data_IF_795235339355
#
_entry.id   IF_795235339355
#
_cell.length_a   1.000
_cell.length_b   1.000
_cell.length_c   1.000
_cell.angle_alpha   90.00
_cell.angle_beta   90.00
_cell.angle_gamma   90.00
#
_symmetry.space_group_name_H-M   'P 1'
#
loop_
_entity.id
_entity.type
_entity.pdbx_description
1 polymer ?
#
# COMPACT_ATOMS: atom_id res chain seq x y z
N UNK A 1 9.25 65.50 51.04
CA UNK A 1 8.99 65.05 49.83
C UNK A 1 10.79 65.27 49.51
N UNK A 2 10.62 64.34 48.55
CA UNK A 2 11.50 63.31 48.21
C UNK A 2 12.51 63.92 46.56
N UNK A 3 13.59 64.33 46.74
CA UNK A 3 14.54 63.99 45.21
C UNK A 3 16.16 63.26 45.87
N UNK A 4 16.01 62.15 45.76
CA UNK A 4 17.00 61.39 45.74
C UNK A 4 17.91 61.50 44.15
N UNK A 5 19.06 62.12 44.41
CA UNK A 5 19.94 62.10 43.53
C UNK A 5 21.19 60.65 43.59
N UNK A 6 20.77 59.62 42.40
CA UNK A 6 21.37 58.25 42.28
C UNK A 6 21.70 58.08 40.71
N UNK A 7 23.24 58.79 40.36
CA UNK A 7 24.47 58.41 39.32
C UNK A 7 25.16 57.41 40.34
N UNK A 8 24.69 55.40 40.46
CA UNK A 8 25.23 55.17 40.42
C UNK A 8 25.59 54.04 39.00
N UNK A 9 26.86 53.42 38.69
CA UNK A 9 26.97 52.56 37.48
C UNK A 9 26.37 50.59 37.74
N UNK A 10 26.02 50.71 36.39
CA UNK A 10 25.29 49.31 35.90
C UNK A 10 26.38 48.06 36.33
N UNK A 11 26.76 47.60 37.70
CA UNK A 11 26.91 46.30 37.61
C UNK A 11 26.24 44.89 36.63
N UNK A 12 27.76 44.59 35.77
CA UNK A 12 27.64 43.51 35.17
C UNK A 12 27.00 42.17 36.46
N UNK A 13 26.37 41.66 36.62
CA UNK A 13 25.94 40.44 37.17
C UNK A 13 25.73 39.21 35.95
N UNK A 14 27.04 38.47 36.07
CA UNK A 14 26.94 37.06 35.52
C UNK A 14 26.12 36.21 36.62
N UNK A 15 25.40 35.33 36.00
CA UNK A 15 25.49 34.24 36.11
C UNK A 15 24.90 32.69 35.78
N UNK A 16 24.39 31.81 35.46
CA UNK A 16 25.84 30.65 35.58
C UNK A 16 26.00 29.32 34.80
N UNK A 17 26.67 28.42 35.49
CA UNK A 17 26.74 27.20 35.03
C UNK A 17 25.45 26.43 34.19
N UNK A 18 25.23 26.09 33.32
CA UNK A 18 24.53 25.56 32.67
C UNK A 18 24.57 24.36 31.25
N UNK A 19 25.42 23.32 32.01
CA UNK A 19 25.31 21.70 31.49
C UNK A 19 24.20 21.78 30.11
N UNK A 20 24.81 21.83 28.85
CA UNK A 20 24.22 21.57 27.92
C UNK A 20 24.73 20.46 27.21
N UNK A 21 24.66 19.19 27.35
CA UNK A 21 24.34 18.23 26.24
C UNK A 21 24.86 17.96 25.33
N UNK A 22 25.50 16.76 24.60
CA UNK A 22 25.71 16.01 23.50
C UNK A 22 25.14 16.26 22.55
N UNK A 23 25.83 16.53 21.42
CA UNK A 23 25.06 16.59 19.69
C UNK A 23 24.06 15.07 20.01
N UNK A 24 22.33 15.56 20.01
CA UNK A 24 22.23 14.64 19.30
C UNK A 24 22.07 14.07 17.93
N UNK A 25 22.78 12.92 18.05
CA UNK A 25 22.48 11.63 17.36
C UNK A 25 21.23 11.73 15.94
N UNK A 26 21.28 12.31 14.82
CA UNK A 26 20.30 12.46 13.82
C UNK A 26 20.24 10.66 13.34
N UNK A 27 20.11 9.50 14.04
CA UNK A 27 20.02 8.78 13.27
C UNK A 27 19.01 7.84 13.71
N UNK A 28 17.76 8.37 14.11
CA UNK A 28 16.60 7.67 14.43
C UNK A 28 16.16 7.49 13.17
N UNK A 29 15.93 5.83 12.50
CA UNK A 29 15.42 5.37 11.06
C UNK A 29 14.02 5.68 11.34
N UNK A 30 13.15 6.28 10.97
CA UNK A 30 11.78 6.98 10.35
C UNK A 30 11.01 5.49 10.55
N UNK A 31 10.50 5.40 11.75
CA UNK A 31 9.72 3.88 11.85
C UNK A 31 8.38 4.50 10.97
N UNK A 32 7.67 5.61 11.31
CA UNK A 32 6.52 6.16 9.93
C UNK A 32 6.97 5.58 8.56
N UNK A 33 7.99 5.96 7.98
CA UNK A 33 8.13 5.32 6.68
C UNK A 33 8.10 4.42 6.17
N UNK A 34 8.51 3.14 6.86
CA UNK A 34 8.71 2.14 7.16
C UNK A 34 7.24 1.52 7.27
N UNK A 35 6.34 1.92 8.27
CA UNK A 35 4.52 1.10 8.40
C UNK A 35 4.10 1.39 7.32
N UNK A 36 4.20 3.02 6.81
CA UNK A 36 3.25 3.03 5.77
C UNK A 36 3.66 2.29 4.70
N UNK A 37 4.61 2.31 4.36
CA UNK A 37 4.90 1.24 2.88
C UNK A 37 5.09 -0.26 3.25
N UNK A 38 4.64 -0.95 4.20
CA UNK A 38 4.08 -1.80 4.49
C UNK A 38 2.71 -2.36 4.49
N UNK A 39 2.30 -0.86 4.81
CA UNK A 39 0.59 -0.54 5.01
C UNK A 39 0.21 -0.24 3.60
N UNK A 40 1.18 0.18 2.67
CA UNK A 40 0.19 0.48 1.21
C UNK A 40 0.89 -1.06 0.30
N UNK A 41 1.89 -1.67 0.28
CA UNK A 41 1.98 -2.80 0.02
C UNK A 41 0.73 -4.01 0.51
N UNK A 42 0.60 -4.52 1.70
CA UNK A 42 -0.50 -5.39 2.27
C UNK A 42 -1.73 -4.89 1.15
N UNK A 43 -2.42 -3.35 1.21
CA UNK A 43 -3.48 -3.54 0.09
C UNK A 43 -3.35 -3.43 -0.80
N UNK A 44 -2.26 -3.35 -1.78
CA UNK A 44 -2.03 -3.73 -3.38
C UNK A 44 -1.73 -5.53 -3.41
N UNK A 45 -1.34 -5.89 -2.74
CA UNK A 45 -1.18 -7.54 -2.13
C UNK A 45 -2.99 -7.65 -1.86
N UNK A 46 -3.80 -7.35 -1.40
CA UNK A 46 -5.02 -7.86 -0.93
C UNK A 46 -5.93 -7.67 -2.45
N UNK A 47 -5.70 -6.47 -2.96
CA UNK A 47 -6.66 -5.70 -4.11
C UNK A 47 -6.02 -6.86 -5.32
N UNK A 48 -4.74 -6.99 -5.38
CA UNK A 48 -4.23 -7.86 -6.54
C UNK A 48 -4.85 -9.98 -6.14
N UNK A 49 -4.82 -10.04 -4.77
CA UNK A 49 -6.20 -11.66 -4.08
C UNK A 49 -7.41 -11.52 -4.77
N UNK A 50 -7.83 -10.77 -4.43
CA UNK A 50 -9.49 -10.36 -4.40
C UNK A 50 -9.85 -10.54 -6.28
N UNK A 51 -9.12 -10.31 -6.98
CA UNK A 51 -8.93 -9.53 -8.53
C UNK A 51 -8.49 -11.31 -9.32
N UNK A 52 -7.49 -11.46 -8.19
CA UNK A 52 -7.63 -13.16 -9.05
C UNK A 52 -8.53 -14.16 -8.57
N UNK A 53 -9.42 -14.11 -7.57
CA UNK A 53 -10.24 -14.95 -6.99
C UNK A 53 -11.17 -14.61 -7.72
N UNK A 54 -11.64 -13.34 -7.94
CA UNK A 54 -12.46 -13.11 -8.85
C UNK A 54 -12.71 -13.42 -10.70
N UNK A 55 -12.02 -13.38 -10.94
CA UNK A 55 -11.38 -14.05 -12.65
C UNK A 55 -11.47 -15.70 -12.33
N UNK A 56 -10.87 -16.11 -11.21
CA UNK A 56 -10.54 -17.87 -11.15
C UNK A 56 -12.94 -18.26 -11.01
N UNK A 57 -12.94 -17.38 -10.25
CA UNK A 57 -14.76 -17.81 -10.35
C UNK A 57 -15.42 -17.27 -11.63
N UNK A 58 -15.29 -16.29 -12.11
CA UNK A 58 -15.65 -15.89 -13.62
C UNK A 58 -15.57 -17.65 -14.69
N UNK A 59 -13.75 -17.82 -14.92
CA UNK A 59 -13.56 -19.11 -15.19
C UNK A 59 -14.41 -20.25 -15.02
N UNK A 60 -14.61 -20.44 -13.49
CA UNK A 60 -15.40 -22.26 -13.07
C UNK A 60 -16.64 -21.76 -13.11
N UNK A 61 -17.26 -20.82 -13.29
CA UNK A 61 -18.75 -20.63 -13.38
C UNK A 61 -19.01 -20.62 -15.36
N UNK A 62 -18.09 -20.03 -16.45
CA UNK A 62 -18.09 -20.43 -17.29
C UNK A 62 -18.08 -22.21 -17.80
N UNK A 63 -16.82 -22.72 -17.34
CA UNK A 63 -16.59 -24.41 -17.22
C UNK A 63 -17.84 -24.63 -17.38
N UNK A 64 -18.65 -24.34 -15.78
CA UNK A 64 -19.49 -25.25 -15.31
C UNK A 64 -21.23 -24.91 -16.28
N UNK A 65 -20.97 -23.98 -17.13
CA UNK A 65 -22.14 -23.47 -17.60
C UNK A 65 -22.05 -24.14 -19.56
N UNK A 66 -20.24 -24.34 -19.80
CA UNK A 66 -20.49 -24.88 -21.24
C UNK A 66 -21.00 -26.37 -20.85
N UNK A 67 -20.46 -27.65 -19.63
CA UNK A 67 -20.76 -28.62 -19.26
C UNK A 67 -22.38 -28.74 -18.91
N UNK A 68 -23.20 -27.93 -18.85
CA UNK A 68 -24.70 -28.32 -18.79
C UNK A 68 -24.90 -27.97 -19.87
N UNK A 69 -24.59 -26.85 -21.27
CA UNK A 69 -25.11 -26.57 -22.28
C UNK A 69 -24.73 -28.30 -23.35
N UNK A 70 -23.72 -28.74 -22.85
CA UNK A 70 -23.32 -29.91 -23.91
C UNK A 70 -24.54 -31.22 -23.68
N UNK A 71 -24.88 -31.29 -22.11
CA UNK A 71 -26.11 -32.15 -21.52
C UNK A 71 -27.65 -31.66 -21.50
N UNK A 72 -27.60 -30.47 -22.39
CA UNK A 72 -29.52 -29.81 -22.62
C UNK A 72 -29.12 -29.61 -23.81
N UNK A 73 -30.96 -29.96 -23.93
CA UNK A 73 -31.62 -29.31 -25.48
C UNK A 73 -31.02 -28.10 -25.61
N UNK A 74 -31.03 -28.03 -27.19
CA UNK A 74 -29.99 -26.54 -27.49
C UNK A 74 -31.46 -25.39 -28.10
N UNK A 75 -32.44 -25.85 -27.56
CA UNK A 75 -33.64 -25.04 -27.50
C UNK A 75 -34.09 -24.21 -26.09
N UNK A 76 -32.92 -24.08 -25.24
CA UNK A 76 -33.16 -23.38 -23.96
C UNK A 76 -31.74 -22.50 -23.31
N UNK A 77 -30.71 -22.62 -24.43
CA UNK A 77 -29.67 -21.66 -24.30
C UNK A 77 -29.33 -20.25 -24.14
N UNK A 78 -30.14 -19.97 -23.56
CA UNK A 78 -29.89 -18.46 -23.33
C UNK A 78 -28.90 -17.71 -22.73
N UNK A 79 -27.62 -18.68 -22.29
CA UNK A 79 -26.50 -18.13 -21.97
C UNK A 79 -25.11 -18.53 -22.74
N UNK A 80 -24.56 -17.35 -23.07
CA UNK A 80 -23.33 -16.96 -24.37
C UNK A 80 -22.19 -17.43 -23.08
N UNK A 81 -21.85 -18.88 -23.37
CA UNK A 81 -20.49 -18.84 -22.71
C UNK A 81 -19.27 -18.23 -22.76
N UNK A 82 -18.54 -17.52 -22.21
CA UNK A 82 -17.10 -16.92 -22.54
C UNK A 82 -16.50 -17.36 -23.60
N UNK A 83 -16.12 -16.73 -24.81
CA UNK A 83 -15.12 -17.06 -25.80
C UNK A 83 -14.18 -17.88 -24.83
N UNK A 84 -13.04 -18.54 -26.33
CA UNK A 84 -12.34 -19.38 -25.67
C UNK A 84 -10.87 -18.10 -25.86
N UNK A 85 -10.96 -16.91 -26.62
CA UNK A 85 -10.29 -15.68 -26.42
C UNK A 85 -10.79 -14.72 -24.92
N UNK A 86 -11.83 -14.78 -24.67
CA UNK A 86 -11.59 -14.79 -23.53
C UNK A 86 -10.97 -15.10 -22.19
N UNK A 87 -11.60 -16.03 -22.49
CA UNK A 87 -11.14 -17.02 -21.01
C UNK A 87 -9.82 -16.95 -21.25
N UNK A 88 -8.97 -17.46 -22.51
CA UNK A 88 -7.42 -16.80 -22.50
C UNK A 88 -7.02 -15.86 -21.91
N UNK A 89 -7.46 -15.39 -22.18
CA UNK A 89 -6.82 -13.62 -21.85
C UNK A 89 -7.10 -13.10 -20.28
N UNK A 90 -7.99 -13.98 -19.82
CA UNK A 90 -8.67 -14.31 -18.19
C UNK A 90 -7.35 -14.71 -17.74
N UNK A 91 -6.66 -15.60 -18.18
CA UNK A 91 -5.44 -16.61 -17.24
C UNK A 91 -4.40 -15.89 -17.83
N UNK A 92 -4.36 -15.15 -18.91
CA UNK A 92 -3.28 -13.98 -19.04
C UNK A 92 -2.88 -13.15 -18.32
N UNK A 93 -3.99 -12.63 -17.65
CA UNK A 93 -4.14 -11.12 -16.62
C UNK A 93 -3.89 -12.24 -15.10
N UNK A 94 -4.64 -12.92 -15.08
CA UNK A 94 -4.44 -13.92 -13.87
C UNK A 94 -2.75 -13.91 -13.61
N UNK A 95 -1.91 -14.39 -14.86
CA UNK A 95 -0.57 -14.55 -14.91
C UNK A 95 -0.21 -13.26 -14.61
N UNK A 96 -0.58 -12.14 -14.92
CA UNK A 96 0.36 -11.07 -14.63
C UNK A 96 0.23 -10.11 -13.50
N UNK A 97 -0.82 -10.60 -13.00
CA UNK A 97 -1.36 -10.09 -11.93
C UNK A 97 -0.50 -11.22 -10.58
N UNK A 98 -0.52 -12.10 -10.89
CA UNK A 98 0.66 -13.21 -9.75
C UNK A 98 1.74 -12.28 -10.07
N UNK A 99 2.58 -12.20 -11.17
CA UNK A 99 3.88 -11.31 -11.61
C UNK A 99 3.95 -10.07 -10.81
N UNK A 100 2.82 -9.24 -10.71
CA UNK A 100 2.98 -8.33 -10.37
C UNK A 100 3.47 -8.43 -8.65
N UNK A 101 2.15 -9.28 -8.07
CA UNK A 101 2.28 -9.81 -6.97
C UNK A 101 3.72 -9.95 -6.29
N UNK A 102 4.59 -10.87 -7.07
CA UNK A 102 5.79 -10.98 -6.58
C UNK A 102 6.64 -10.03 -6.16
N UNK A 103 6.16 -8.63 -7.74
CA UNK A 103 7.18 -7.74 -7.71
C UNK A 103 6.40 -6.90 -6.57
N UNK A 104 5.49 -6.99 -6.35
CA UNK A 104 4.97 -6.22 -4.43
C UNK A 104 5.42 -6.71 -3.35
N UNK A 105 5.45 -7.74 -3.29
CA UNK A 105 6.30 -8.80 -2.34
C UNK A 105 7.61 -7.97 -2.15
N UNK A 106 8.62 -8.18 -2.85
CA UNK A 106 9.82 -7.91 -3.02
C UNK A 106 10.17 -5.61 -2.72
N UNK A 107 9.14 -5.33 -2.89
CA UNK A 107 9.33 -4.20 -2.42
C UNK A 107 10.05 -3.27 -4.01
N UNK A 108 9.91 -4.06 -4.86
CA UNK A 108 10.76 -3.84 -6.49
C UNK A 108 9.74 -3.04 -7.58
N UNK A 109 8.08 -2.41 -6.92
CA UNK A 109 7.22 -1.85 -7.39
C UNK A 109 7.59 -0.28 -7.47
N UNK A 110 8.36 0.28 -8.09
CA UNK A 110 8.47 1.85 -8.09
C UNK A 110 6.60 2.60 -7.81
N UNK A 111 6.27 3.14 -7.16
CA UNK A 111 5.10 4.07 -7.11
C UNK A 111 5.69 5.11 -8.22
N UNK A 112 4.83 5.01 -9.71
CA UNK A 112 4.72 5.95 -10.57
C UNK A 112 4.08 7.31 -10.10
#
# INVERSE_FOLDING_TARGET
MATPDHTAPVRLSDPPDEKSTAPRDRSRPSTGATRGARKRRSIKLTGIAIAVDAVTCVLARNEKLRGVQDHSNPAEATYDPLTLECSGGLLVAVHFLKQYARKVKQGKVTDD
#
